data_IF_187327244766
#
_entry.id   IF_187327244766
#
_cell.length_a   1.000
_cell.length_b   1.000
_cell.length_c   1.000
_cell.angle_alpha   90.00
_cell.angle_beta   90.00
_cell.angle_gamma   90.00
#
_symmetry.space_group_name_H-M   'P 1'
#
loop_
_entity.id
_entity.type
_entity.pdbx_description
1 polymer ?
#
# COMPACT_ATOMS: atom_id res chain seq x y z
N UNK A 1 -1.67 23.92 10.17
CA UNK A 1 -2.54 24.80 9.09
C UNK A 1 -2.00 24.46 7.95
N UNK A 2 -3.46 24.38 7.38
CA UNK A 2 -3.21 24.25 5.64
C UNK A 2 -3.46 25.21 4.78
N UNK A 3 -2.26 24.44 3.72
CA UNK A 3 -1.59 25.69 2.73
C UNK A 3 -1.93 25.42 1.60
N UNK A 4 -2.95 25.93 0.55
CA UNK A 4 -2.62 26.05 -0.67
C UNK A 4 -1.92 25.67 -1.54
N UNK A 5 -1.77 24.64 -2.24
CA UNK A 5 -0.80 24.34 -3.09
C UNK A 5 -1.18 24.30 -5.24
N UNK A 6 -0.90 25.14 -5.74
CA UNK A 6 -1.35 25.24 -6.79
C UNK A 6 -0.15 24.41 -8.04
N UNK A 7 -0.70 23.72 -8.80
CA UNK A 7 0.72 22.92 -9.25
C UNK A 7 -0.09 23.01 -11.27
N UNK A 8 0.92 22.85 -11.75
CA UNK A 8 0.51 22.96 -13.50
C UNK A 8 0.90 21.45 -13.87
N UNK A 9 -0.32 21.43 -14.55
CA UNK A 9 -0.22 19.92 -15.26
C UNK A 9 -0.74 19.73 -16.15
N UNK A 10 -0.71 18.62 -17.14
CA UNK A 10 -1.57 18.17 -18.16
C UNK A 10 -3.67 18.50 -17.99
N UNK A 11 -4.25 18.57 -18.44
CA UNK A 11 -5.43 18.40 -17.97
C UNK A 11 -5.76 16.91 -18.61
N UNK A 12 -5.51 15.93 -19.24
CA UNK A 12 -5.71 14.40 -19.42
C UNK A 12 -5.75 14.18 -18.01
N UNK A 13 -4.30 14.26 -17.26
CA UNK A 13 -3.86 13.66 -16.64
C UNK A 13 -4.61 14.11 -14.90
N UNK A 14 -5.20 15.64 -15.06
CA UNK A 14 -6.04 16.03 -14.22
C UNK A 14 -7.21 15.22 -13.67
N UNK A 15 -7.92 15.20 -15.64
CA UNK A 15 -9.24 13.90 -15.72
C UNK A 15 -9.14 12.80 -15.10
N UNK A 16 -7.68 12.19 -15.37
CA UNK A 16 -7.76 10.71 -15.31
C UNK A 16 -7.67 10.89 -13.71
N UNK A 17 -7.07 11.52 -12.97
CA UNK A 17 -6.42 11.56 -11.77
C UNK A 17 -8.00 12.00 -11.07
N UNK A 18 -9.09 12.57 -11.16
CA UNK A 18 -10.46 12.93 -10.55
C UNK A 18 -11.38 11.78 -10.63
N UNK A 19 -11.21 11.19 -11.91
CA UNK A 19 -12.03 9.75 -11.92
C UNK A 19 -11.56 8.59 -11.25
N UNK A 20 -10.43 8.82 -11.12
CA UNK A 20 -9.72 7.75 -10.28
C UNK A 20 -10.01 7.79 -8.34
N UNK A 21 -9.92 9.58 -8.41
CA UNK A 21 -10.15 9.81 -6.77
C UNK A 21 -11.61 9.37 -6.55
N UNK A 22 -12.54 9.28 -7.82
CA UNK A 22 -14.26 9.69 -7.30
C UNK A 22 -14.73 7.93 -7.46
N UNK A 23 -13.79 6.96 -8.15
CA UNK A 23 -13.66 6.00 -7.95
C UNK A 23 -13.59 5.28 -6.45
N UNK A 24 -12.71 5.64 -5.52
CA UNK A 24 -11.69 5.96 -4.63
C UNK A 24 -12.39 6.18 -3.11
N UNK A 25 -13.69 7.41 -3.51
CA UNK A 25 -14.32 8.23 -3.05
C UNK A 25 -14.25 8.85 -2.26
N UNK A 26 -12.35 9.59 -2.58
CA UNK A 26 -12.02 10.51 -2.18
C UNK A 26 -11.87 11.78 -2.93
N UNK A 27 -11.36 12.93 -2.70
CA UNK A 27 -10.72 13.90 -2.97
C UNK A 27 -9.81 13.92 -3.48
N UNK A 28 -9.28 14.49 -4.82
CA UNK A 28 -8.29 14.84 -5.52
C UNK A 28 -7.05 15.30 -4.83
N UNK A 29 -7.62 16.70 -3.88
CA UNK A 29 -6.76 17.23 -2.87
C UNK A 29 -6.32 16.27 -2.08
N UNK A 30 -7.09 15.20 -1.10
CA UNK A 30 -6.85 14.11 -0.20
C UNK A 30 -6.24 13.02 -0.88
N UNK A 31 -6.08 12.79 -2.37
CA UNK A 31 -5.21 11.86 -2.66
C UNK A 31 -3.50 12.74 -2.86
N UNK A 32 -3.74 13.60 -3.41
CA UNK A 32 -2.41 14.05 -3.69
C UNK A 32 -1.59 14.26 -2.59
N UNK A 33 -2.29 15.04 -1.42
CA UNK A 33 -1.86 15.01 -0.06
C UNK A 33 -1.23 13.47 0.73
N UNK A 34 -1.66 13.00 0.33
CA UNK A 34 -1.56 11.12 0.91
C UNK A 34 -0.43 10.95 0.30
N UNK A 35 -0.40 10.96 -1.53
CA UNK A 35 0.66 10.58 -1.98
C UNK A 35 2.17 11.60 -1.32
N UNK A 36 2.11 12.71 -1.07
CA UNK A 36 2.68 13.83 -0.88
C UNK A 36 3.52 13.25 0.69
N UNK A 37 2.34 13.15 1.76
CA UNK A 37 3.24 12.43 2.78
C UNK A 37 3.80 11.49 2.68
N UNK A 38 3.14 10.37 1.84
CA UNK A 38 4.08 8.97 1.67
C UNK A 38 5.43 9.46 1.53
N UNK A 39 5.91 10.41 0.32
CA UNK A 39 6.92 10.79 0.03
C UNK A 39 7.82 11.27 0.93
N UNK A 40 7.59 12.03 2.02
CA UNK A 40 8.66 12.81 2.70
C UNK A 40 8.48 12.41 4.23
N UNK A 41 7.41 11.17 4.80
CA UNK A 41 7.68 10.00 5.86
C UNK A 41 8.68 9.67 6.58
N UNK A 42 9.57 9.19 5.12
CA UNK A 42 10.49 8.30 5.00
C UNK A 42 11.40 9.23 5.80
N UNK A 43 11.68 9.38 6.78
CA UNK A 43 13.00 9.36 7.38
C UNK A 43 13.35 7.97 8.42
N UNK A 44 14.34 7.56 8.44
CA UNK A 44 15.03 6.26 8.24
C UNK A 44 14.82 5.13 9.64
N UNK A 45 13.79 5.30 9.93
CA UNK A 45 13.29 3.99 10.69
C UNK A 45 13.70 2.53 9.97
N UNK A 46 14.37 1.58 9.97
CA UNK A 46 14.68 0.59 9.40
C UNK A 46 13.33 -0.43 9.58
N UNK A 47 12.11 -0.03 9.67
CA UNK A 47 10.98 -0.49 9.19
C UNK A 47 10.37 -0.50 7.62
N UNK A 48 10.64 -2.08 6.96
CA UNK A 48 9.95 -1.86 6.22
C UNK A 48 8.83 -1.65 5.98
N UNK A 49 8.60 -0.56 5.35
CA UNK A 49 6.88 0.52 4.59
C UNK A 49 6.16 -0.55 4.43
N UNK A 50 5.59 -1.14 4.33
CA UNK A 50 4.74 -2.07 3.93
C UNK A 50 3.28 -1.10 3.50
N UNK A 51 2.63 -1.16 2.53
CA UNK A 51 1.31 -0.16 2.29
C UNK A 51 0.49 -1.03 2.88
N UNK A 52 -0.61 -0.37 2.94
CA UNK A 52 -1.64 -0.62 4.24
C UNK A 52 -2.77 -1.81 4.01
N UNK A 53 -2.51 -1.80 2.68
CA UNK A 53 -3.20 -3.14 1.89
C UNK A 53 -2.09 -4.20 2.44
N UNK A 54 -0.84 -3.81 2.06
CA UNK A 54 -0.24 -5.46 2.21
C UNK A 54 -0.10 -5.59 4.24
N UNK A 55 0.07 -4.50 4.83
CA UNK A 55 0.03 -4.54 6.53
C UNK A 55 -1.81 -5.24 6.87
N UNK A 56 -2.77 -5.07 5.76
CA UNK A 56 -4.10 -5.56 6.67
C UNK A 56 -4.16 -7.01 5.92
N UNK A 57 -3.45 -7.16 4.82
CA UNK A 57 -3.26 -9.03 4.06
C UNK A 57 -2.29 -9.67 5.36
N UNK A 58 -1.18 -8.83 5.92
CA UNK A 58 -0.04 -9.42 6.09
C UNK A 58 -0.54 -9.94 7.87
N UNK A 59 -1.50 -9.15 8.29
CA UNK A 59 -1.37 -9.32 10.04
C UNK A 59 -2.76 -10.59 10.14
N UNK A 60 -3.55 -11.44 9.14
CA UNK A 60 -4.29 -11.96 8.77
C UNK A 60 -3.53 -13.88 9.40
N UNK A 61 -2.41 -13.84 9.42
CA UNK A 61 -1.85 -14.97 9.76
C UNK A 61 -0.41 -14.84 10.61
N UNK A 62 -0.97 -15.58 11.93
CA UNK A 62 0.03 -15.39 12.86
C UNK A 62 0.93 -16.73 12.91
N UNK A 63 2.07 -16.43 12.68
CA UNK A 63 3.50 -17.92 12.55
C UNK A 63 4.15 -17.84 13.80
N UNK A 64 4.35 -18.57 14.14
CA UNK A 64 5.22 -19.15 15.42
C UNK A 64 6.69 -18.59 15.18
N UNK A 65 7.72 -18.23 15.78
CA UNK A 65 8.79 -17.94 15.43
C UNK A 65 9.92 -18.60 15.12
N UNK A 66 9.60 -19.70 15.09
CA UNK A 66 10.14 -20.98 14.53
C UNK A 66 9.30 -21.83 13.56
N UNK A 67 8.75 -21.10 12.74
CA UNK A 67 7.91 -21.13 11.74
C UNK A 67 8.21 -21.98 10.22
N UNK A 68 9.29 -23.21 9.69
CA UNK A 68 9.71 -23.70 8.63
C UNK A 68 8.68 -23.62 7.52
N UNK A 69 8.67 -22.05 7.21
CA UNK A 69 7.74 -22.19 5.42
C UNK A 69 8.15 -23.70 4.35
N UNK A 70 9.19 -23.77 4.38
CA UNK A 70 9.42 -24.37 3.33
C UNK A 70 9.21 -26.10 3.50
N UNK A 71 9.56 -26.58 4.77
CA UNK A 71 8.90 -27.84 5.19
C UNK A 71 7.56 -28.45 5.32
N UNK A 72 6.58 -26.89 5.28
CA UNK A 72 5.10 -26.69 5.85
C UNK A 72 4.82 -26.77 3.69
N UNK A 73 5.78 -26.10 3.32
CA UNK A 73 5.37 -26.17 1.55
C UNK A 73 5.41 -27.53 1.12
N UNK A 74 6.29 -28.09 1.36
CA UNK A 74 7.49 -29.15 1.39
C UNK A 74 5.74 -30.39 1.41
N UNK A 75 5.22 -30.68 2.31
CA UNK A 75 4.26 -31.15 3.56
C UNK A 75 2.98 -30.98 2.51
N UNK A 76 2.51 -29.82 2.15
CA UNK A 76 1.21 -29.85 1.21
C UNK A 76 1.26 -30.02 0.00
N UNK A 77 2.65 -29.36 -1.00
CA UNK A 77 2.72 -30.44 -2.27
C UNK A 77 3.09 -31.82 -2.34
N UNK A 78 3.22 -32.63 -1.24
CA UNK A 78 3.05 -33.76 -1.06
C UNK A 78 1.93 -34.68 -0.84
N UNK A 79 1.14 -33.73 -0.31
CA UNK A 79 -0.24 -34.04 0.21
C UNK A 79 -1.31 -33.81 -1.17
N UNK A 80 -1.11 -32.58 -2.30
CA UNK A 80 -1.95 -32.08 -3.05
C UNK A 80 -1.56 -32.50 -4.39
N UNK A 81 -0.02 -33.14 -4.58
CA UNK A 81 0.09 -34.59 -5.90
C UNK A 81 0.13 -35.98 -5.58
N UNK A 82 -0.93 -36.38 -4.42
CA UNK A 82 -0.78 -37.50 -3.69
C UNK A 82 -2.05 -38.05 -4.63
#
# INVERSE_FOLDING_TARGET
MDTKLTLNLDKEVIEKAKDYAKSQSISLSKLIESYLASLVNDKPSKEIEITPLVKSLSGVINLDEDFDYKEKYTEYLLEKYK
#
